data_IF_467249409863
#
_entry.id   IF_467249409863
#
_cell.length_a   1.000
_cell.length_b   1.000
_cell.length_c   1.000
_cell.angle_alpha   90.00
_cell.angle_beta   90.00
_cell.angle_gamma   90.00
#
_symmetry.space_group_name_H-M   'P 1'
#
loop_
_entity.id
_entity.type
_entity.pdbx_description
1 polymer ?
#
# COMPACT_ATOMS: atom_id res chain seq x y z
N UNK A 1 -22.88 -29.70 -4.26
CA UNK A 1 -22.32 -29.25 -3.66
C UNK A 1 -21.20 -28.12 -4.43
N UNK A 2 -21.55 -27.02 -4.58
CA UNK A 2 -20.80 -26.03 -5.06
C UNK A 2 -19.56 -25.84 -4.28
N UNK A 3 -18.28 -26.10 -4.96
CA UNK A 3 -17.12 -25.82 -5.25
C UNK A 3 -16.97 -24.46 -4.89
N UNK A 4 -17.21 -24.00 -3.64
CA UNK A 4 -17.02 -22.51 -3.42
C UNK A 4 -15.09 -21.98 -3.94
N UNK A 5 -14.99 -22.30 -5.03
CA UNK A 5 -13.90 -21.68 -5.84
C UNK A 5 -13.14 -20.35 -4.83
N UNK A 6 -12.59 -20.40 -3.27
CA UNK A 6 -12.24 -19.68 -3.06
C UNK A 6 -11.39 -18.49 -3.87
N UNK A 7 -11.81 -17.66 -4.34
CA UNK A 7 -10.43 -17.09 -5.55
C UNK A 7 -9.83 -16.09 -4.81
N UNK A 8 -8.66 -16.68 -4.39
CA UNK A 8 -7.69 -15.80 -4.06
C UNK A 8 -6.80 -14.88 -4.73
N UNK A 9 -6.65 -13.75 -4.84
CA UNK A 9 -6.19 -12.48 -5.36
C UNK A 9 -5.05 -12.20 -4.70
N UNK A 10 -3.74 -12.39 -5.35
CA UNK A 10 -2.32 -12.36 -4.90
C UNK A 10 -1.93 -10.69 -5.89
N UNK A 11 -1.91 -9.82 -4.72
CA UNK A 11 -1.57 -8.37 -4.75
C UNK A 11 -0.23 -8.56 -4.36
N UNK A 12 0.74 -7.64 -5.46
CA UNK A 12 2.32 -7.39 -5.09
C UNK A 12 2.06 -5.49 -5.68
N UNK A 13 2.83 -5.37 -4.03
CA UNK A 13 2.98 -4.42 -4.40
C UNK A 13 4.69 -3.72 -3.72
N UNK A 14 4.99 -3.04 -4.71
CA UNK A 14 6.49 -2.39 -4.43
C UNK A 14 6.51 -0.72 -4.13
N UNK A 15 7.29 -0.36 -3.35
CA UNK A 15 7.50 1.08 -2.90
C UNK A 15 8.97 1.20 -3.19
N UNK A 16 8.84 2.80 -3.22
CA UNK A 16 9.97 3.25 -3.87
C UNK A 16 10.50 3.48 -2.16
N UNK A 17 9.99 3.71 -1.30
CA UNK A 17 10.59 4.35 -0.20
C UNK A 17 9.92 3.28 1.08
N UNK A 18 11.15 3.22 1.52
CA UNK A 18 10.89 2.39 3.19
C UNK A 18 9.91 2.76 3.96
N UNK A 19 9.60 4.02 4.44
CA UNK A 19 8.62 4.49 5.16
C UNK A 19 7.28 3.79 4.97
N UNK A 20 7.03 4.29 3.21
CA UNK A 20 5.59 4.08 2.71
C UNK A 20 5.74 2.54 3.08
N UNK A 21 6.53 1.82 2.87
CA UNK A 21 6.26 0.25 2.92
C UNK A 21 6.07 0.03 4.86
N UNK A 22 6.82 0.35 5.51
CA UNK A 22 6.39 0.02 7.30
C UNK A 22 4.78 0.29 7.09
N UNK A 23 4.97 1.58 7.00
CA UNK A 23 3.61 2.39 6.84
C UNK A 23 2.38 1.27 6.69
N UNK A 24 2.39 0.86 4.88
CA UNK A 24 1.85 -0.51 4.48
C UNK A 24 1.66 -1.63 5.03
N UNK A 25 2.71 -2.36 5.62
CA UNK A 25 2.96 -3.34 6.34
C UNK A 25 2.32 -3.56 7.70
N UNK A 26 2.20 -2.12 8.13
CA UNK A 26 1.26 -1.96 9.49
C UNK A 26 -0.34 -2.05 9.47
N UNK A 27 -0.61 -1.11 8.09
CA UNK A 27 -1.89 -1.70 7.63
C UNK A 27 -2.44 -3.09 7.47
N UNK A 28 -1.60 -3.57 6.78
CA UNK A 28 -2.16 -5.18 6.31
C UNK A 28 -2.47 -5.10 7.74
N UNK A 29 -1.33 -5.77 8.69
CA UNK A 29 -1.63 -6.02 10.51
C UNK A 29 -2.27 -5.84 10.83
N UNK A 30 -3.28 -4.36 11.16
CA UNK A 30 -4.52 -4.41 11.32
C UNK A 30 -5.48 -4.53 11.29
N UNK A 31 -5.58 -4.96 9.56
CA UNK A 31 -6.72 -5.28 9.17
C UNK A 31 -6.39 -7.15 8.97
N UNK A 32 -5.93 -7.47 9.48
CA UNK A 32 -5.55 -8.92 9.99
C UNK A 32 -5.02 -9.99 8.28
N UNK A 33 -4.62 -8.99 7.27
CA UNK A 33 -4.16 -9.34 6.23
C UNK A 33 -2.89 -10.60 6.34
N UNK A 34 -2.64 -11.40 5.50
CA UNK A 34 -1.47 -12.41 5.39
C UNK A 34 -0.33 -11.92 3.88
N UNK A 35 0.51 -11.28 4.67
CA UNK A 35 1.09 -11.29 3.76
C UNK A 35 2.91 -11.25 4.30
N UNK A 36 3.41 -11.65 2.87
CA UNK A 36 4.88 -11.64 2.93
C UNK A 36 5.82 -10.57 1.94
N UNK A 37 6.97 -10.27 2.81
CA UNK A 37 7.57 -8.83 2.77
C UNK A 37 9.10 -9.55 1.95
N UNK A 38 9.41 -8.87 0.97
CA UNK A 38 10.94 -9.26 0.76
C UNK A 38 11.81 -7.58 0.82
N UNK A 39 12.50 -7.75 1.31
CA UNK A 39 13.38 -6.76 1.86
C UNK A 39 14.09 -5.98 1.05
N UNK A 40 14.95 -7.13 0.20
CA UNK A 40 15.77 -6.77 -1.05
C UNK A 40 15.59 -5.74 -2.33
N UNK A 41 13.72 -6.09 -2.74
CA UNK A 41 12.90 -5.22 -3.88
C UNK A 41 12.18 -4.44 -2.96
N UNK A 42 11.74 -3.87 -1.52
CA UNK A 42 10.69 -3.50 -0.64
C UNK A 42 9.48 -3.80 -1.28
N UNK A 43 9.22 -5.41 -1.29
CA UNK A 43 8.03 -5.66 -2.25
C UNK A 43 7.44 -6.31 -1.09
N UNK A 44 6.12 -6.10 -1.12
CA UNK A 44 5.23 -6.74 -0.42
C UNK A 44 3.98 -7.43 -1.21
N UNK A 45 3.70 -8.88 -0.61
CA UNK A 45 2.82 -9.68 -1.11
C UNK A 45 1.77 -10.15 -0.43
N UNK A 46 0.75 -9.44 -0.75
CA UNK A 46 -0.69 -9.88 0.06
C UNK A 46 -1.53 -10.47 -0.50
N UNK A 47 -2.77 -11.68 0.63
CA UNK A 47 -3.26 -12.27 -0.70
C UNK A 47 -4.62 -11.71 0.14
N UNK A 48 -5.45 -11.85 -0.80
CA UNK A 48 -7.22 -11.04 -0.58
C UNK A 48 -7.47 -12.30 -0.50
N UNK A 49 -9.18 -12.12 -0.38
CA UNK A 49 -10.39 -13.05 -0.89
C UNK A 49 -11.43 -12.83 -1.53
N UNK A 50 -11.15 -11.33 -1.85
CA UNK A 50 -12.69 -10.70 -2.48
C UNK A 50 -11.34 -9.43 -3.33
N UNK A 51 -12.54 -9.23 -4.35
CA UNK A 51 -11.91 -7.63 -5.34
C UNK A 51 -11.50 -6.47 -4.59
N UNK A 52 -12.67 -6.29 -4.03
CA UNK A 52 -12.57 -4.78 -2.95
C UNK A 52 -11.77 -4.57 -2.29
N UNK A 53 -10.93 -5.47 -1.22
CA UNK A 53 -9.92 -5.57 -0.63
C UNK A 53 -8.47 -5.22 -1.09
N UNK A 54 -8.03 -5.67 -2.48
CA UNK A 54 -7.34 -5.59 -3.62
C UNK A 54 -7.36 -4.36 -3.88
N UNK A 55 -8.72 -3.86 -4.30
CA UNK A 55 -8.51 -2.37 -4.68
C UNK A 55 -8.09 -1.45 -3.23
N UNK A 56 -8.95 -1.48 -2.33
CA UNK A 56 -8.30 -0.98 -0.86
C UNK A 56 -7.02 -0.45 -1.03
N UNK A 57 -6.16 -1.96 -1.08
CA UNK A 57 -4.49 -2.15 -0.76
C UNK A 57 -4.11 -0.92 -1.96
N UNK A 58 -4.49 -1.00 -3.21
CA UNK A 58 -4.19 -0.22 -4.00
C UNK A 58 -3.97 1.09 -4.00
N UNK A 59 -5.39 1.52 -3.41
CA UNK A 59 -5.66 3.26 -3.15
C UNK A 59 -4.43 3.02 -1.77
N UNK A 60 -4.55 2.55 -0.71
CA UNK A 60 -3.50 2.48 0.38
C UNK A 60 -2.27 2.73 -0.06
N UNK A 61 -1.12 2.08 -0.96
CA UNK A 61 -0.11 1.72 -1.36
C UNK A 61 0.06 3.69 -2.34
N UNK A 62 -1.07 3.43 -3.18
CA UNK A 62 -0.96 5.06 -3.58
C UNK A 62 -0.87 5.84 -2.62
N UNK A 63 -1.69 6.13 -1.56
CA UNK A 63 -1.39 7.18 -0.56
C UNK A 63 -0.38 7.57 0.00
N UNK A 64 0.49 6.10 0.24
CA UNK A 64 1.80 6.10 1.29
C UNK A 64 2.99 6.54 0.41
N UNK A 65 2.97 6.40 -0.98
CA UNK A 65 3.87 6.61 -2.14
C UNK A 65 3.51 7.72 -2.17
N UNK A 66 2.88 8.68 -2.22
CA UNK A 66 2.19 9.77 -2.44
C UNK A 66 3.08 10.94 -1.33
N UNK A 67 2.51 10.35 -0.13
CA UNK A 67 3.20 11.02 1.12
C UNK A 67 4.39 10.94 1.49
N UNK A 68 5.10 9.39 0.91
CA UNK A 68 6.28 9.43 1.11
C UNK A 68 7.32 10.17 0.08
N UNK A 69 6.49 10.92 -1.05
CA UNK A 69 6.97 11.76 -1.68
C UNK A 69 7.49 12.87 -1.25
N UNK A 70 8.71 13.42 -0.92
CA UNK A 70 9.42 15.06 -0.79
C UNK A 70 9.16 16.11 -1.34
N UNK A 71 8.97 15.45 -2.85
CA UNK A 71 8.33 16.86 -3.63
C UNK A 71 6.37 17.34 -3.81
N UNK A 72 6.00 16.42 -3.09
CA UNK A 72 4.60 16.87 -2.89
C UNK A 72 4.53 17.42 -1.78
N UNK A 73 5.59 17.38 -0.42
CA UNK A 73 5.25 18.48 0.78
C UNK A 73 5.98 19.36 0.63
N UNK A 74 7.10 19.76 -0.49
CA UNK A 74 7.33 21.46 -0.58
C UNK A 74 6.47 22.15 -1.59
N UNK A 75 5.25 21.08 -2.67
CA UNK A 75 4.28 22.35 -3.41
C UNK A 75 3.14 22.63 -2.72
N UNK A 76 3.23 22.19 -1.13
CA UNK A 76 2.09 22.45 0.10
C UNK A 76 2.86 23.79 0.77
N UNK A 77 4.39 23.58 0.91
CA UNK A 77 4.57 24.41 1.69
C UNK A 77 5.42 25.78 1.28
N UNK A 78 4.88 26.10 -0.45
CA UNK A 78 4.87 27.41 -0.92
C UNK A 78 3.75 28.38 -1.58
N UNK A 79 2.87 27.94 -0.37
CA UNK A 79 1.67 29.20 -0.71
C UNK A 79 1.46 29.40 0.90
N UNK A 80 2.50 30.97 1.50
CA UNK A 80 2.33 31.67 2.57
C UNK A 80 3.16 32.89 2.09
N UNK A 81 2.47 33.82 1.43
CA UNK A 81 2.00 35.35 2.10
C UNK A 81 3.67 35.78 1.59
N UNK A 82 4.42 35.93 -0.24
CA UNK A 82 4.99 36.90 -0.26
C UNK A 82 4.09 37.99 -1.03
N UNK A 83 3.29 38.75 -0.13
CA UNK A 83 2.67 40.17 -0.77
C UNK A 83 2.40 40.96 0.33
#
# INVERSE_FOLDING_TARGET
MDLYVTKTITGKFEFQFEEATKKFMQWLLDNEYDFSYKMNSMSVTVKFTEDDEFDEAVAMRDKLDKEANPQMTLDLEEEKDGA
#
